data_IF_325029461321
#
_entry.id   IF_325029461321
#
_cell.length_a   1.000
_cell.length_b   1.000
_cell.length_c   1.000
_cell.angle_alpha   90.00
_cell.angle_beta   90.00
_cell.angle_gamma   90.00
#
_symmetry.space_group_name_H-M   'P 1'
#
loop_
_entity.id
_entity.type
_entity.pdbx_description
1 polymer ?
#
# COMPACT_ATOMS: atom_id res chain seq x y z
N UNK A 1 -43.28 26.04 -45.73
CA UNK A 1 -42.48 24.78 -44.39
C UNK A 1 -41.66 24.33 -45.22
N UNK A 2 -40.44 24.78 -44.65
CA UNK A 2 -39.00 24.51 -44.88
C UNK A 2 -38.56 23.22 -44.30
N UNK A 3 -38.10 22.13 -44.64
CA UNK A 3 -37.76 21.37 -43.18
C UNK A 3 -36.33 21.48 -42.83
N UNK A 4 -35.70 21.56 -42.07
CA UNK A 4 -34.48 21.99 -41.33
C UNK A 4 -34.12 20.54 -41.55
N UNK A 5 -32.80 20.06 -42.05
CA UNK A 5 -32.11 18.82 -42.44
C UNK A 5 -31.03 18.78 -41.10
N UNK A 6 -31.59 17.47 -39.92
CA UNK A 6 -30.54 17.44 -38.83
C UNK A 6 -29.49 16.71 -39.88
N UNK A 7 -27.95 16.93 -39.46
CA UNK A 7 -27.24 16.19 -39.84
C UNK A 7 -27.30 14.89 -38.69
N UNK A 8 -27.28 13.62 -39.65
CA UNK A 8 -27.05 12.54 -38.12
C UNK A 8 -26.15 12.45 -37.87
N UNK A 9 -26.12 12.58 -36.08
CA UNK A 9 -24.89 12.39 -35.32
C UNK A 9 -24.19 10.82 -35.67
N UNK A 10 -22.96 10.97 -36.44
CA UNK A 10 -22.00 9.67 -36.83
C UNK A 10 -22.23 9.28 -35.59
N UNK A 11 -22.98 7.67 -35.38
CA UNK A 11 -22.07 6.67 -34.15
C UNK A 11 -20.76 6.31 -34.26
N UNK A 12 -19.75 7.08 -33.82
CA UNK A 12 -18.32 6.40 -33.44
C UNK A 12 -18.48 5.08 -33.39
N UNK A 13 -18.49 4.00 -34.05
CA UNK A 13 -17.90 2.80 -33.87
C UNK A 13 -17.02 2.74 -32.84
N UNK A 14 -16.94 2.11 -31.55
CA UNK A 14 -15.49 2.47 -30.64
C UNK A 14 -15.08 0.90 -31.79
N UNK A 15 -13.90 0.81 -32.34
CA UNK A 15 -12.77 0.57 -32.78
C UNK A 15 -12.37 -0.65 -31.43
N UNK A 16 -12.35 -1.74 -31.55
CA UNK A 16 -11.47 -2.84 -30.34
C UNK A 16 -10.18 -1.84 -30.58
N UNK A 17 -9.81 -1.08 -29.38
CA UNK A 17 -8.73 -1.03 -29.43
C UNK A 17 -7.54 -1.87 -29.67
N UNK A 18 -6.22 -1.55 -29.76
CA UNK A 18 -5.35 -2.85 -30.02
C UNK A 18 -5.13 -3.35 -28.72
N UNK A 19 -5.12 -5.06 -29.18
CA UNK A 19 -4.76 -6.16 -27.87
C UNK A 19 -3.88 -5.66 -26.92
N UNK A 20 -4.63 -5.44 -25.31
CA UNK A 20 -3.84 -5.20 -24.56
C UNK A 20 -2.69 -6.17 -24.42
N UNK A 21 -1.41 -6.08 -24.84
CA UNK A 21 -0.37 -6.58 -24.86
C UNK A 21 -0.45 -7.99 -22.93
N UNK A 22 -0.32 -9.02 -23.82
CA UNK A 22 -1.11 -10.59 -23.21
C UNK A 22 0.09 -10.81 -21.99
N UNK A 23 0.97 -10.21 -21.86
CA UNK A 23 2.19 -10.00 -21.13
C UNK A 23 1.43 -9.94 -19.53
N UNK A 24 0.12 -9.20 -19.37
CA UNK A 24 -0.84 -9.54 -18.17
C UNK A 24 -1.67 -9.93 -17.54
N UNK A 25 -2.25 -10.83 -18.55
CA UNK A 25 -3.26 -11.91 -18.23
C UNK A 25 -2.73 -13.06 -16.98
N UNK A 26 -1.95 -12.49 -16.11
CA UNK A 26 -1.83 -13.95 -15.14
C UNK A 26 -2.91 -14.18 -14.35
N UNK A 27 -3.84 -15.46 -14.18
CA UNK A 27 -4.81 -15.86 -13.60
C UNK A 27 -4.36 -15.50 -12.23
N UNK A 28 -5.07 -15.59 -11.38
CA UNK A 28 -5.47 -15.63 -9.92
C UNK A 28 -5.87 -16.47 -9.40
N UNK A 29 -5.57 -17.61 -8.35
CA UNK A 29 -6.55 -18.25 -7.99
C UNK A 29 -8.53 -18.29 -7.59
N UNK A 30 -8.60 -19.00 -8.30
CA UNK A 30 -10.23 -18.65 -8.49
C UNK A 30 -10.67 -19.14 -6.88
N UNK A 31 -10.27 -20.45 -5.99
CA UNK A 31 -10.87 -21.27 -4.93
C UNK A 31 -9.57 -21.40 -3.88
N UNK A 32 -10.13 -21.55 -2.57
CA UNK A 32 -9.25 -22.19 -1.78
C UNK A 32 -8.97 -23.33 -2.03
N UNK A 33 -7.65 -23.71 -2.54
CA UNK A 33 -7.16 -25.47 -2.62
C UNK A 33 -6.55 -24.91 -4.44
N UNK A 34 -6.82 -24.01 -4.90
CA UNK A 34 -6.05 -23.94 -6.20
C UNK A 34 -4.47 -23.38 -6.10
N UNK A 35 -3.60 -24.54 -6.23
CA UNK A 35 -2.17 -24.34 -6.11
C UNK A 35 -1.64 -23.62 -7.63
N UNK A 36 -2.23 -23.12 -8.06
CA UNK A 36 -1.89 -22.17 -9.14
C UNK A 36 -0.92 -21.23 -8.74
N UNK A 37 0.32 -20.91 -8.80
CA UNK A 37 1.55 -19.69 -8.73
C UNK A 37 0.41 -18.69 -9.81
N UNK A 38 0.29 -17.28 -8.47
CA UNK A 38 -0.36 -16.40 -9.07
C UNK A 38 0.53 -15.52 -9.93
N UNK A 39 -0.07 -15.84 -11.13
CA UNK A 39 0.79 -15.08 -12.71
C UNK A 39 0.35 -13.39 -12.95
N UNK A 40 0.25 -12.74 -12.20
CA UNK A 40 -0.87 -11.21 -12.62
C UNK A 40 0.59 -10.76 -11.89
N UNK A 41 1.60 -10.80 -11.35
CA UNK A 41 3.06 -10.12 -11.07
C UNK A 41 3.16 -8.84 -10.41
N UNK A 42 3.39 -7.76 -11.48
CA UNK A 42 3.53 -6.52 -11.09
C UNK A 42 1.97 -5.79 -11.75
N UNK A 43 1.16 -6.72 -12.35
CA UNK A 43 0.10 -6.00 -13.22
C UNK A 43 -1.08 -5.33 -12.48
N UNK A 44 -1.45 -4.12 -12.98
CA UNK A 44 -2.69 -3.79 -12.15
C UNK A 44 -3.78 -4.03 -11.82
N UNK A 45 -4.45 -3.89 -10.68
CA UNK A 45 -5.51 -4.53 -9.76
C UNK A 45 -6.43 -4.06 -10.95
N UNK A 46 -7.71 -5.20 -11.69
CA UNK A 46 -8.90 -4.56 -12.28
C UNK A 46 -9.75 -3.93 -10.99
N UNK A 47 -10.93 -3.06 -11.72
CA UNK A 47 -11.69 -2.40 -10.69
C UNK A 47 -12.30 -3.84 -10.00
N UNK A 48 -12.87 -4.02 -10.84
CA UNK A 48 -13.68 -5.67 -10.55
C UNK A 48 -12.98 -6.76 -9.37
N UNK A 49 -11.96 -6.46 -9.04
CA UNK A 49 -10.97 -7.18 -8.11
C UNK A 49 -10.73 -6.27 -7.18
N UNK A 50 -10.98 -5.02 -6.79
CA UNK A 50 -10.70 -4.39 -6.02
C UNK A 50 -11.45 -4.41 -5.04
N UNK A 51 -10.99 -4.55 -3.62
CA UNK A 51 -11.97 -4.86 -2.33
C UNK A 51 -11.32 -4.94 -1.07
N UNK A 52 -11.95 -4.34 -0.81
CA UNK A 52 -11.41 -3.42 0.90
C UNK A 52 -12.32 -2.14 0.86
N UNK A 53 -12.90 -2.39 2.40
CA UNK A 53 -13.53 -1.11 3.35
C UNK A 53 -12.10 -0.81 4.37
N UNK A 54 -12.57 0.59 4.92
CA UNK A 54 -11.60 1.24 5.60
C UNK A 54 -11.49 0.42 6.84
N UNK A 55 -12.89 -0.36 7.26
CA UNK A 55 -12.49 -1.31 8.16
C UNK A 55 -11.60 -2.42 7.93
N UNK A 56 -11.45 -3.35 6.97
CA UNK A 56 -10.59 -4.30 6.64
C UNK A 56 -9.09 -3.71 6.65
N UNK A 57 -8.94 -2.09 6.64
CA UNK A 57 -7.62 -1.79 6.26
C UNK A 57 -7.22 -1.72 7.72
N UNK A 58 -8.22 -0.99 8.63
CA UNK A 58 -7.91 -0.94 9.92
C UNK A 58 -7.62 -2.09 10.78
N UNK A 59 -7.91 -3.70 10.60
CA UNK A 59 -7.61 -4.64 11.11
C UNK A 59 -6.29 -5.42 10.21
N UNK A 60 -5.60 -5.14 8.95
CA UNK A 60 -4.36 -4.46 8.19
C UNK A 60 -2.95 -4.55 9.01
N UNK A 61 -3.49 -3.20 9.51
CA UNK A 61 -2.20 -2.12 10.14
C UNK A 61 -2.92 -2.29 11.54
N UNK A 62 -3.67 -2.37 12.47
CA UNK A 62 -3.57 -2.56 13.89
C UNK A 62 -2.79 -3.52 14.21
N UNK A 63 -2.92 -5.01 13.99
CA UNK A 63 -2.91 -5.79 13.66
C UNK A 63 -0.68 -5.75 14.34
N UNK A 64 0.05 -5.20 13.04
CA UNK A 64 1.12 -5.32 13.17
C UNK A 64 1.64 -3.91 13.99
N UNK A 65 0.79 -3.10 14.04
CA UNK A 65 1.50 -1.75 15.07
C UNK A 65 0.92 -2.25 16.34
N UNK A 66 0.92 -3.27 16.73
CA UNK A 66 0.77 -3.29 18.24
C UNK A 66 2.07 -4.05 18.52
N UNK A 67 3.29 -3.32 18.69
CA UNK A 67 4.83 -4.16 18.69
C UNK A 67 5.40 -3.49 19.84
N UNK A 68 6.58 -3.58 20.36
CA UNK A 68 7.00 -3.21 21.52
C UNK A 68 7.91 -2.07 20.70
N UNK A 69 8.15 -1.79 19.62
CA UNK A 69 8.84 -0.33 18.93
C UNK A 69 7.92 0.71 19.49
N UNK A 70 6.59 0.37 19.25
CA UNK A 70 5.66 1.46 19.55
C UNK A 70 5.46 2.06 21.62
N UNK A 71 6.14 1.16 21.84
CA UNK A 71 6.17 1.32 23.37
C UNK A 71 7.62 2.15 23.39
N UNK A 72 8.71 1.84 23.14
CA UNK A 72 9.28 2.20 23.30
C UNK A 72 9.51 3.92 22.55
N UNK A 73 8.58 4.48 21.50
CA UNK A 73 8.68 5.43 21.05
C UNK A 73 8.26 6.78 21.82
N UNK A 74 6.94 5.60 22.51
CA UNK A 74 6.33 6.54 23.75
C UNK A 74 7.10 6.83 25.03
N UNK A 75 7.70 6.15 25.31
CA UNK A 75 8.35 6.10 26.61
C UNK A 75 9.50 7.51 26.08
N UNK A 76 10.54 7.44 25.18
CA UNK A 76 11.39 8.60 24.53
C UNK A 76 10.70 10.01 25.12
N UNK A 77 9.28 10.19 25.00
CA UNK A 77 8.88 11.43 25.26
C UNK A 77 8.80 11.74 26.87
N UNK A 78 8.80 10.92 27.49
CA UNK A 78 8.84 10.87 29.04
C UNK A 78 10.48 10.93 29.42
N UNK A 79 11.63 10.51 28.79
CA UNK A 79 12.62 10.14 29.08
C UNK A 79 13.13 11.55 28.59
N UNK A 80 12.74 12.48 27.70
CA UNK A 80 13.28 13.48 27.21
C UNK A 80 12.71 14.99 28.22
N UNK A 81 12.11 14.46 29.25
CA UNK A 81 11.38 15.00 30.37
C UNK A 81 10.00 15.93 30.27
N UNK A 82 8.92 14.98 29.05
CA UNK A 82 8.10 15.44 29.21
C UNK A 82 6.99 14.90 29.95
N UNK A 83 6.21 15.33 30.76
CA UNK A 83 4.89 14.85 31.31
C UNK A 83 3.93 13.37 30.42
N UNK A 84 3.76 12.64 31.32
CA UNK A 84 2.68 11.44 30.20
C UNK A 84 2.17 11.94 29.51
N UNK A 85 0.93 12.92 29.53
CA UNK A 85 0.18 13.82 28.89
C UNK A 85 0.68 14.30 27.55
N UNK A 86 2.05 15.27 27.81
CA UNK A 86 2.27 15.82 26.61
C UNK A 86 3.53 15.06 25.64
N UNK A 87 3.90 13.81 26.74
CA UNK A 87 3.98 13.14 25.71
C UNK A 87 3.37 12.14 25.05
N UNK A 88 2.33 11.41 25.17
CA UNK A 88 0.86 11.01 24.94
C UNK A 88 0.49 11.97 23.44
N UNK A 89 0.22 13.22 24.04
CA UNK A 89 0.20 14.08 22.62
C UNK A 89 1.11 14.36 21.61
N UNK A 90 2.02 14.65 21.99
CA UNK A 90 2.95 14.64 20.62
C UNK A 90 3.43 13.61 20.09
N UNK A 91 3.54 11.85 20.53
CA UNK A 91 3.42 11.25 20.02
C UNK A 91 2.14 11.11 18.58
N UNK A 92 0.65 11.23 19.90
CA UNK A 92 -0.61 11.37 18.69
C UNK A 92 -0.25 12.08 17.82
N UNK A 93 -0.11 13.80 17.51
CA UNK A 93 0.08 14.58 16.78
C UNK A 93 1.15 14.09 15.61
N UNK A 94 2.77 13.56 16.25
CA UNK A 94 3.69 13.12 15.24
C UNK A 94 2.81 11.61 14.07
N UNK A 95 1.89 10.83 15.12
CA UNK A 95 1.56 10.27 14.46
C UNK A 95 0.40 10.25 13.16
N UNK A 96 -0.91 11.36 13.69
CA UNK A 96 -1.44 12.14 12.45
C UNK A 96 -0.83 12.40 11.38
N UNK A 97 0.25 13.68 12.12
CA UNK A 97 0.84 14.38 11.26
C UNK A 97 1.72 13.26 10.20
N UNK A 98 2.29 12.30 10.78
CA UNK A 98 3.27 11.20 9.80
C UNK A 98 1.75 10.39 8.77
N UNK A 99 0.62 10.09 8.96
CA UNK A 99 -0.05 9.52 8.75
C UNK A 99 -0.50 10.58 6.97
N UNK A 100 -0.77 12.06 7.39
CA UNK A 100 -1.15 12.73 6.39
C UNK A 100 -0.82 12.57 4.65
N UNK A 101 0.86 12.14 4.70
CA UNK A 101 1.32 11.84 3.06
C UNK A 101 1.02 10.87 3.12
N UNK A 102 1.33 9.86 4.28
CA UNK A 102 1.20 7.84 3.86
C UNK A 102 -0.27 7.58 3.25
N UNK A 103 -1.44 8.41 4.00
CA UNK A 103 -2.65 8.22 3.13
C UNK A 103 -3.37 8.74 1.95
N UNK A 104 -2.69 10.45 1.51
CA UNK A 104 -2.25 10.86 0.45
C UNK A 104 -1.81 9.84 -1.06
N UNK A 105 -0.55 8.91 -0.58
CA UNK A 105 0.36 8.48 -1.40
C UNK A 105 -0.81 6.83 -1.57
N UNK A 106 -1.39 6.38 -0.32
CA UNK A 106 -2.65 5.33 -0.68
C UNK A 106 -3.37 5.72 -1.19
N UNK A 107 -3.81 7.15 -1.54
CA UNK A 107 -4.93 7.13 -2.41
C UNK A 107 -4.26 6.57 -4.10
N UNK A 108 -2.84 7.00 -4.47
CA UNK A 108 -2.66 6.70 -5.91
C UNK A 108 -2.55 4.99 -6.12
N UNK A 109 -2.26 4.09 -5.21
CA UNK A 109 -2.45 2.77 -5.23
C UNK A 109 -3.79 2.73 -5.48
N UNK A 110 -4.86 3.25 -4.87
CA UNK A 110 -6.06 2.44 -5.33
C UNK A 110 -6.68 3.16 -6.32
N UNK A 111 -6.39 4.52 -6.96
CA UNK A 111 -6.96 4.77 -8.46
C UNK A 111 -5.83 4.33 -9.62
N UNK A 112 -4.94 3.44 -9.21
CA UNK A 112 -4.16 2.95 -10.54
C UNK A 112 -3.70 2.22 -10.25
N UNK A 113 -4.16 0.72 -9.60
CA UNK A 113 -4.34 -0.17 -9.20
C UNK A 113 -3.06 -1.00 -8.87
N UNK A 114 -2.04 -0.20 -9.22
CA UNK A 114 -0.82 -0.65 -9.44
C UNK A 114 0.25 -0.55 -7.82
N UNK A 115 1.34 -1.64 -8.23
CA UNK A 115 1.83 -1.78 -6.45
C UNK A 115 2.32 -0.05 -6.25
N UNK A 116 3.11 0.05 -5.50
CA UNK A 116 3.98 1.54 -5.07
C UNK A 116 5.51 1.38 -5.66
N UNK A 117 5.85 0.52 -6.39
CA UNK A 117 7.13 0.14 -7.30
C UNK A 117 6.99 0.30 -8.19
N UNK A 118 6.06 -0.19 -8.87
CA UNK A 118 5.94 -0.28 -10.29
C UNK A 118 5.14 1.55 -10.58
N UNK A 119 4.90 2.36 -9.52
CA UNK A 119 4.48 3.78 -9.59
C UNK A 119 5.59 4.56 -9.55
N UNK A 120 6.66 4.21 -8.60
CA UNK A 120 7.71 4.86 -8.32
C UNK A 120 8.78 4.74 -10.17
N UNK A 121 8.39 3.62 -10.80
CA UNK A 121 9.30 3.91 -12.33
C UNK A 121 9.03 4.63 -12.71
N UNK A 122 7.32 5.67 -12.56
CA UNK A 122 6.97 6.64 -13.40
C UNK A 122 7.85 7.67 -12.92
N UNK A 123 8.14 7.93 -11.76
CA UNK A 123 8.92 9.44 -11.33
C UNK A 123 10.27 9.47 -11.25
N UNK A 124 10.82 7.98 -10.96
CA UNK A 124 12.50 7.99 -11.40
C UNK A 124 12.66 7.01 -12.08
N UNK A 125 12.37 6.57 -13.06
CA UNK A 125 12.33 5.85 -14.35
C UNK A 125 13.68 4.23 -14.14
N UNK A 126 14.52 4.24 -14.67
CA UNK A 126 16.08 3.69 -13.98
C UNK A 126 16.47 3.56 -12.28
N UNK A 127 16.26 4.77 -11.80
CA UNK A 127 16.88 5.25 -10.84
C UNK A 127 15.79 4.83 -9.36
N UNK A 128 14.67 3.96 -9.87
CA UNK A 128 13.71 3.16 -8.68
C UNK A 128 14.52 2.30 -8.38
N UNK A 129 15.30 1.40 -8.56
CA UNK A 129 16.23 0.74 -8.38
C UNK A 129 16.79 0.92 -6.73
N UNK A 130 17.20 2.41 -6.40
CA UNK A 130 18.08 3.12 -5.32
C UNK A 130 16.72 2.72 -4.34
N UNK A 131 15.24 3.90 -4.38
CA UNK A 131 14.15 3.65 -2.93
C UNK A 131 13.88 2.37 -2.91
N UNK A 132 13.93 1.39 -4.37
CA UNK A 132 13.35 0.12 -3.84
C UNK A 132 14.47 -0.79 -2.94
N UNK A 133 15.97 -0.46 -3.39
CA UNK A 133 17.09 -1.19 -2.60
C UNK A 133 16.39 -0.76 -1.15
N UNK A 134 16.53 0.70 -0.79
CA UNK A 134 16.28 1.32 0.78
C UNK A 134 15.16 0.86 1.36
N UNK A 135 14.12 0.66 0.64
CA UNK A 135 13.04 0.23 1.35
C UNK A 135 12.86 -1.61 2.00
N UNK A 136 13.76 -2.11 1.04
CA UNK A 136 13.94 -3.45 1.12
C UNK A 136 15.27 -4.03 2.06
N UNK A 137 15.79 -2.77 2.67
CA UNK A 137 16.56 -2.43 3.73
C UNK A 137 16.11 -2.33 5.06
N UNK A 138 15.41 -1.31 4.33
CA UNK A 138 14.43 -0.98 5.76
C UNK A 138 13.17 -2.13 5.89
N UNK A 139 12.65 -2.85 5.22
CA UNK A 139 11.86 -4.21 5.94
C UNK A 139 12.89 -4.94 6.49
N UNK A 140 14.13 -5.57 6.25
CA UNK A 140 15.08 -6.50 6.91
C UNK A 140 14.94 -5.42 8.20
N UNK A 141 15.47 -4.44 7.91
CA UNK A 141 15.87 -4.03 9.57
C UNK A 141 14.66 -4.41 10.20
N UNK A 142 13.23 -4.02 9.73
CA UNK A 142 12.14 -3.87 10.51
C UNK A 142 11.79 -5.66 11.34
N UNK A 143 11.56 -6.15 10.11
CA UNK A 143 11.74 -7.90 10.56
C UNK A 143 12.97 -8.24 11.42
N UNK A 144 14.22 -8.01 11.49
CA UNK A 144 15.17 -8.31 12.50
C UNK A 144 14.87 -7.56 13.82
N UNK A 145 14.05 -6.28 13.88
CA UNK A 145 13.20 -5.37 15.39
C UNK A 145 12.47 -6.59 16.00
N UNK A 146 11.54 -6.75 15.12
CA UNK A 146 10.60 -8.09 15.44
C UNK A 146 11.18 -8.89 16.00
N UNK A 147 12.03 -9.44 15.30
CA UNK A 147 12.24 -11.39 15.43
C UNK A 147 13.46 -11.17 16.85
N UNK A 148 14.08 -9.96 16.92
CA UNK A 148 15.07 -9.59 18.25
C UNK A 148 14.06 -9.68 19.56
N UNK A 149 13.28 -8.31 19.52
CA UNK A 149 11.80 -8.61 20.17
C UNK A 149 11.21 -9.76 20.82
N UNK A 150 10.81 -10.59 19.96
CA UNK A 150 10.35 -11.64 20.11
C UNK A 150 11.54 -12.85 20.96
N UNK A 151 12.55 -12.49 20.73
CA UNK A 151 13.88 -13.53 21.22
C UNK A 151 14.00 -13.22 22.83
N UNK A 152 14.13 -11.69 22.57
CA UNK A 152 13.45 -11.24 24.12
C UNK A 152 12.60 -11.83 25.01
N UNK A 153 11.55 -12.34 24.56
CA UNK A 153 10.48 -12.40 25.28
C UNK A 153 10.50 -13.90 25.75
N UNK A 154 10.98 -14.66 24.62
CA UNK A 154 11.20 -16.01 24.56
C UNK A 154 12.44 -16.37 25.86
N UNK A 155 13.39 -15.71 25.59
CA UNK A 155 14.43 -15.82 26.88
C UNK A 155 14.54 -15.75 28.27
N UNK A 156 13.28 -14.67 28.61
CA UNK A 156 12.62 -14.87 29.67
C UNK A 156 11.76 -15.70 29.95
N UNK A 157 11.03 -16.01 29.35
CA UNK A 157 10.39 -17.46 29.83
C UNK A 157 11.01 -18.73 30.01
N UNK A 158 12.51 -19.22 29.33
CA UNK A 158 12.56 -20.07 30.17
C UNK A 158 14.02 -19.69 31.12
#
# INVERSE_FOLDING_TARGET
>A
MSAMSMPHASTKTHAPGPPRPAAFEGGTPAAPGDWRPESRGIAPVPESHRYGGAGRLFTVWFAPNLTMSGVFTGTIGVVLGLDFVTALAAVLVGTVLGAVPTAYLGTWGSRTGAGQLPLARLAFGRAVVVPGAVQWLSSIAWDALIGLFGGDALARLC
#
